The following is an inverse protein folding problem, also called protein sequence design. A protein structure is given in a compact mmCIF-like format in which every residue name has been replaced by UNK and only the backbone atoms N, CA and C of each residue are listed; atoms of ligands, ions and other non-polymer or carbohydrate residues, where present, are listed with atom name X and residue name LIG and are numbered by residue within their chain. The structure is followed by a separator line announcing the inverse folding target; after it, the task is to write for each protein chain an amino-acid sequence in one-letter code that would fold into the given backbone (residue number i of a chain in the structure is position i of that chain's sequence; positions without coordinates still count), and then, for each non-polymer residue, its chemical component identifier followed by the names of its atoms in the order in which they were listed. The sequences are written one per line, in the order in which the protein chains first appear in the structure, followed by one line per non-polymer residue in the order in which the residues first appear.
data_IF_616725648821
#
_entry.id   IF_616725648821
#
_cell.length_a   1.000
_cell.length_b   1.000
_cell.length_c   1.000
_cell.angle_alpha   90.00
_cell.angle_beta   90.00
_cell.angle_gamma   90.00
#
_symmetry.space_group_name_H-M   'P 1'
#
loop_
_entity.id
_entity.type
_entity.pdbx_description
1 polymer ?
#
# COMPACT_ATOMS: atom_id res chain seq x y z
N UNK A 1 3.85 1.98 -23.86
CA UNK A 1 4.82 2.22 -22.53
C UNK A 1 3.40 2.03 -21.04
N UNK A 2 2.85 0.78 -21.27
CA UNK A 2 1.53 1.03 -20.05
C UNK A 2 2.17 1.34 -18.96
N UNK A 3 1.82 2.79 -18.11
CA UNK A 3 2.05 3.57 -17.13
C UNK A 3 1.51 2.63 -16.32
N UNK A 4 2.33 2.28 -15.42
CA UNK A 4 1.62 1.41 -14.17
C UNK A 4 0.95 2.22 -13.12
N UNK A 5 -0.20 2.02 -13.36
CA UNK A 5 -0.43 2.92 -12.36
C UNK A 5 -0.49 2.90 -10.82
N UNK A 6 -1.19 4.08 -9.87
CA UNK A 6 -0.63 3.99 -9.01
C UNK A 6 -1.49 2.82 -8.05
N UNK A 7 -2.82 2.43 -8.59
CA UNK A 7 -3.26 1.31 -7.75
C UNK A 7 -2.68 -0.24 -8.61
N UNK A 8 -2.27 -0.15 -9.20
CA UNK A 8 -0.99 -1.53 -9.78
C UNK A 8 -0.25 -1.89 -8.77
N UNK A 9 0.91 -0.45 -8.41
CA UNK A 9 1.86 -0.53 -7.81
C UNK A 9 1.58 -1.05 -6.44
N UNK A 10 0.13 -0.88 -6.11
CA UNK A 10 -0.02 -0.86 -4.39
C UNK A 10 -0.19 -2.06 -4.52
N UNK A 11 -1.22 -2.64 -5.37
CA UNK A 11 -1.42 -4.18 -5.91
C UNK A 11 -0.57 -4.84 -5.68
N UNK A 12 0.65 -4.54 -6.14
CA UNK A 12 1.78 -5.40 -5.87
C UNK A 12 2.50 -5.59 -4.83
N UNK A 13 2.65 -4.41 -3.92
CA UNK A 13 2.59 -3.81 -2.50
C UNK A 13 2.28 -4.87 -1.52
N UNK A 14 0.93 -4.83 -1.74
CA UNK A 14 0.31 -5.66 -1.20
C UNK A 14 0.42 -6.80 -0.57
N UNK A 15 0.15 -7.75 -2.19
CA UNK A 15 0.62 -9.17 -2.33
C UNK A 15 2.06 -9.73 -2.00
N UNK A 16 3.35 -8.22 -2.08
CA UNK A 16 4.45 -8.81 -1.56
C UNK A 16 3.70 -8.70 0.33
N UNK A 17 3.31 -8.05 1.45
CA UNK A 17 3.21 -7.88 2.27
C UNK A 17 2.54 -9.00 3.09
N UNK A 18 1.42 -9.00 2.09
CA UNK A 18 0.93 -10.96 2.50
C UNK A 18 1.42 -11.73 2.67
N UNK A 19 2.14 -11.96 1.81
CA UNK A 19 3.36 -13.36 1.28
C UNK A 19 3.82 -13.30 2.80
N UNK A 20 5.01 -11.96 3.20
CA UNK A 20 5.81 -11.70 4.53
C UNK A 20 4.21 -11.81 5.69
N UNK A 21 3.23 -11.39 5.64
CA UNK A 21 2.31 -11.79 6.94
C UNK A 21 1.70 -13.45 6.99
N UNK A 22 1.81 -14.56 5.48
CA UNK A 22 1.77 -15.83 5.60
C UNK A 22 3.03 -16.74 5.97
N UNK A 23 3.89 -15.81 6.06
CA UNK A 23 5.17 -16.69 6.59
C UNK A 23 5.38 -16.29 7.40
N UNK A 24 4.82 -15.23 8.31
CA UNK A 24 5.26 -14.86 9.98
C UNK A 24 4.26 -15.13 10.46
N UNK A 25 3.22 -15.46 10.01
CA UNK A 25 1.83 -16.02 10.84
C UNK A 25 2.04 -17.53 11.02
N UNK A 26 2.95 -18.66 9.75
CA UNK A 26 2.93 -19.89 9.94
C UNK A 26 4.09 -20.19 10.43
N UNK A 27 4.65 -19.34 10.72
CA UNK A 27 6.18 -19.45 12.01
C UNK A 27 5.64 -19.26 13.35
N UNK A 28 4.53 -18.45 13.80
CA UNK A 28 4.05 -18.22 14.82
C UNK A 28 4.54 -16.76 14.99
N UNK A 29 5.20 -16.03 14.57
CA UNK A 29 5.73 -14.75 15.02
C UNK A 29 5.26 -13.39 15.09
N UNK A 30 5.37 -12.60 15.81
CA UNK A 30 4.81 -11.69 15.72
C UNK A 30 4.99 -10.41 14.33
N UNK A 31 3.93 -9.98 14.01
CA UNK A 31 4.11 -9.24 12.82
C UNK A 31 4.52 -8.04 13.31
N UNK A 32 4.14 -7.16 14.57
CA UNK A 32 4.70 -6.42 14.86
C UNK A 32 6.04 -6.06 15.16
N UNK A 33 6.60 -6.62 14.82
CA UNK A 33 8.19 -6.85 15.48
C UNK A 33 9.15 -7.01 14.41
N UNK A 34 8.65 -7.69 13.39
CA UNK A 34 9.59 -7.90 12.06
C UNK A 34 9.38 -6.45 11.33
N UNK A 35 10.92 -6.20 11.25
CA UNK A 35 10.95 -4.72 10.88
C UNK A 35 10.99 -4.98 9.20
N UNK A 36 11.17 -5.74 8.55
CA UNK A 36 10.63 -6.11 6.95
C UNK A 36 9.17 -5.99 7.01
N UNK A 37 8.34 -6.30 7.65
CA UNK A 37 6.62 -6.19 8.00
C UNK A 37 6.24 -5.17 7.66
N UNK A 38 7.26 -4.48 8.85
CA UNK A 38 7.06 -2.67 9.33
C UNK A 38 7.47 -1.68 8.19
N UNK A 39 8.80 -2.17 7.08
CA UNK A 39 9.32 -1.68 6.58
C UNK A 39 8.46 -1.50 5.17
N UNK A 40 7.46 -2.88 4.89
CA UNK A 40 6.89 -3.12 3.62
C UNK A 40 5.18 -2.44 4.23
N UNK A 41 5.10 -2.30 5.47
CA UNK A 41 3.95 -1.27 5.80
C UNK A 41 3.88 0.36 5.33
N UNK A 42 4.93 0.65 5.65
CA UNK A 42 4.81 2.21 5.80
C UNK A 42 5.00 2.50 4.09
N UNK A 43 5.67 1.58 3.40
CA UNK A 43 5.47 1.73 2.00
C UNK A 43 4.01 1.54 1.08
N UNK A 44 3.43 0.55 1.78
CA UNK A 44 2.05 0.51 1.53
C UNK A 44 0.84 1.62 1.69
N UNK A 45 0.97 1.94 3.27
CA UNK A 45 0.93 3.77 3.63
C UNK A 45 0.83 4.79 2.67
N UNK A 46 2.06 4.74 2.38
CA UNK A 46 2.93 5.60 1.73
C UNK A 46 1.60 6.44 0.32
N UNK A 47 1.78 4.64 -0.34
CA UNK A 47 0.76 4.52 -1.58
C UNK A 47 -0.42 4.92 -1.26
N UNK A 48 -1.12 4.13 -0.58
CA UNK A 48 -2.29 4.76 -0.26
C UNK A 48 -2.81 6.45 0.48
N UNK A 49 -2.48 6.63 1.29
CA UNK A 49 -2.15 8.04 0.95
C UNK A 49 -1.87 9.54 -0.21
N UNK A 50 -1.37 9.06 -0.97
CA UNK A 50 -0.73 9.59 -2.10
C UNK A 50 -2.18 9.16 -3.09
N UNK A 51 -2.90 8.01 -3.51
CA UNK A 51 -3.76 7.34 -4.17
C UNK A 51 -5.38 8.82 -3.34
N UNK A 52 -5.68 8.54 -2.33
CA UNK A 52 -6.44 9.27 -1.30
C UNK A 52 -5.97 10.94 -1.67
N UNK A 53 -4.79 11.19 -1.57
CA UNK A 53 -5.20 12.53 -1.69
C UNK A 53 -5.27 12.97 -3.41
N UNK A 54 -4.44 12.02 -4.26
CA UNK A 54 -5.04 11.99 -5.86
C UNK A 54 -6.74 12.45 -5.87
N UNK A 55 -7.71 11.21 -5.44
CA UNK A 55 -8.90 11.32 -5.42
C UNK A 55 -9.36 12.62 -4.52
N UNK A 56 -9.04 12.87 -3.95
CA UNK A 56 -9.48 14.31 -3.04
C UNK A 56 -9.11 15.34 -3.51
N UNK A 57 -8.36 15.25 -4.39
CA UNK A 57 -7.76 16.77 -5.71
C UNK A 57 -9.02 16.67 -6.75
N UNK A 58 -9.15 15.25 -6.98
CA UNK A 58 -10.09 15.45 -7.86
C UNK A 58 -11.25 15.55 -7.65
N UNK A 59 -11.99 15.42 -6.54
CA UNK A 59 -12.79 15.91 -5.61
C UNK A 59 -13.39 17.69 -6.00
N UNK A 60 -12.48 17.77 -5.31
CA UNK A 60 -12.09 19.34 -5.33
C UNK A 60 -12.35 19.75 -6.30
N UNK A 61 -12.01 19.59 -7.63
CA UNK A 61 -11.99 20.39 -8.72
C UNK A 61 -13.12 19.79 -9.96
N UNK A 62 -14.09 18.90 -9.05
CA UNK A 62 -15.51 18.60 -9.49
C UNK A 62 -16.79 19.37 -9.08
N UNK A 63 -16.12 19.60 -7.38
CA UNK A 63 -17.21 20.36 -6.86
C UNK A 63 -16.90 22.25 -7.17
N UNK A 64 -16.17 22.87 -7.95
CA UNK A 64 -15.85 23.94 -8.58
C UNK A 64 -16.38 24.35 -10.13
N UNK A 65 -16.99 23.55 -10.53
CA UNK A 65 -17.17 23.73 -11.98
C UNK A 65 -19.66 23.42 -12.10
#
# INVERSE_FOLDING_TARGET
MKQETLKEKLEKEKEKLNKLISEALNKGAPLTVDEAVIEQNRKVDSLVVKIQKEKEKYSKNQQER
#
